data_IF_182403544468
#
_entry.id   IF_182403544468
#
_cell.length_a   1.000
_cell.length_b   1.000
_cell.length_c   1.000
_cell.angle_alpha   90.00
_cell.angle_beta   90.00
_cell.angle_gamma   90.00
#
_symmetry.space_group_name_H-M   'P 1'
#
loop_
_entity.id
_entity.type
_entity.pdbx_description
1 polymer ?
#
# COMPACT_ATOMS: atom_id res chain seq x y z
N UNK A 1 -54.35 -67.76 -12.72
CA UNK A 1 -52.82 -67.32 -12.81
C UNK A 1 -52.72 -66.34 -13.89
N UNK A 2 -53.14 -66.30 -14.95
CA UNK A 2 -52.58 -64.88 -15.49
C UNK A 2 -52.91 -63.14 -15.30
N UNK A 3 -53.58 -63.50 -14.10
CA UNK A 3 -54.41 -61.97 -13.19
C UNK A 3 -53.24 -61.75 -12.08
N UNK A 4 -52.56 -62.75 -11.65
CA UNK A 4 -51.64 -62.16 -10.55
C UNK A 4 -50.14 -62.13 -11.01
N UNK A 5 -49.86 -62.54 -12.33
CA UNK A 5 -48.90 -62.30 -12.91
C UNK A 5 -48.75 -60.56 -13.90
N UNK A 6 -50.08 -60.31 -14.00
CA UNK A 6 -50.26 -58.74 -14.45
C UNK A 6 -50.28 -57.79 -13.49
N UNK A 7 -50.51 -58.22 -12.51
CA UNK A 7 -50.85 -57.12 -10.98
C UNK A 7 -49.11 -56.93 -10.70
N UNK A 8 -48.43 -57.93 -10.69
CA UNK A 8 -46.74 -58.20 -10.34
C UNK A 8 -45.89 -57.30 -11.23
N UNK A 9 -46.61 -57.60 -12.60
CA UNK A 9 -45.97 -56.69 -13.71
C UNK A 9 -46.14 -55.32 -13.58
N UNK A 10 -47.35 -54.59 -13.20
CA UNK A 10 -47.57 -53.13 -12.73
C UNK A 10 -46.91 -52.93 -11.63
N UNK A 11 -47.27 -53.62 -10.37
CA UNK A 11 -46.48 -53.91 -9.05
C UNK A 11 -44.64 -52.95 -9.35
N UNK A 12 -44.20 -54.30 -9.93
CA UNK A 12 -42.92 -53.72 -10.55
C UNK A 12 -42.10 -52.72 -11.27
N UNK A 13 -43.63 -52.02 -12.34
CA UNK A 13 -43.08 -50.65 -12.63
C UNK A 13 -44.07 -49.80 -12.59
N UNK A 14 -44.17 -49.58 -11.27
CA UNK A 14 -44.57 -48.91 -10.28
C UNK A 14 -43.49 -48.70 -9.21
N UNK A 15 -43.03 -49.50 -8.66
CA UNK A 15 -41.32 -49.02 -7.86
C UNK A 15 -40.53 -49.09 -8.65
N UNK A 16 -40.00 -49.30 -10.24
CA UNK A 16 -39.26 -48.81 -10.73
C UNK A 16 -39.24 -47.33 -11.05
N UNK A 17 -40.55 -46.71 -11.25
CA UNK A 17 -41.20 -45.58 -11.56
C UNK A 17 -40.50 -44.60 -10.33
N UNK A 18 -41.21 -45.15 -9.63
CA UNK A 18 -40.73 -44.42 -7.51
C UNK A 18 -39.10 -44.63 -7.72
N UNK A 19 -38.70 -45.27 -7.71
CA UNK A 19 -37.20 -45.15 -7.70
C UNK A 19 -36.33 -44.50 -8.41
N UNK A 20 -36.75 -44.17 -9.91
CA UNK A 20 -36.38 -43.36 -10.78
C UNK A 20 -36.56 -41.92 -10.33
N UNK A 21 -37.59 -41.99 -9.53
CA UNK A 21 -38.43 -40.70 -9.35
C UNK A 21 -37.98 -40.24 -8.08
N UNK A 22 -37.23 -41.27 -7.45
CA UNK A 22 -36.22 -40.53 -6.12
C UNK A 22 -35.12 -40.24 -6.81
N UNK A 23 -34.38 -40.46 -7.56
CA UNK A 23 -33.04 -41.03 -8.28
C UNK A 23 -32.88 -39.08 -8.46
N UNK A 24 -34.18 -38.92 -9.33
CA UNK A 24 -33.97 -37.16 -9.95
C UNK A 24 -34.23 -36.38 -9.35
N UNK A 25 -34.72 -36.61 -8.07
CA UNK A 25 -34.90 -35.38 -6.72
C UNK A 25 -33.55 -35.54 -5.97
N UNK A 26 -32.52 -36.52 -6.30
CA UNK A 26 -31.51 -36.08 -5.79
C UNK A 26 -30.20 -35.62 -6.73
N UNK A 27 -30.57 -35.05 -8.04
CA UNK A 27 -30.12 -34.54 -8.55
C UNK A 27 -30.51 -32.99 -8.54
N UNK A 28 -31.37 -32.28 -7.76
CA UNK A 28 -31.94 -30.71 -7.95
C UNK A 28 -31.56 -30.23 -6.12
N UNK A 29 -30.52 -31.02 -5.55
CA UNK A 29 -29.77 -30.71 -5.02
C UNK A 29 -28.60 -29.22 -5.62
N UNK A 30 -29.55 -28.25 -6.22
CA UNK A 30 -28.77 -27.48 -6.37
C UNK A 30 -27.25 -26.99 -5.18
N UNK A 31 -26.78 -27.65 -5.25
CA UNK A 31 -25.12 -26.89 -4.75
C UNK A 31 -25.30 -25.43 -5.47
N UNK A 32 -25.85 -24.45 -4.65
CA UNK A 32 -25.21 -23.23 -4.41
C UNK A 32 -23.88 -23.12 -4.36
N UNK A 33 -22.75 -23.57 -5.73
CA UNK A 33 -21.88 -23.58 -5.61
C UNK A 33 -21.30 -22.21 -4.73
N UNK A 34 -20.80 -21.87 -4.01
CA UNK A 34 -20.39 -21.09 -3.34
C UNK A 34 -19.37 -20.07 -4.50
N UNK A 35 -19.79 -19.73 -5.11
CA UNK A 35 -19.18 -18.57 -5.96
C UNK A 35 -18.04 -17.77 -5.14
N UNK A 36 -17.79 -18.06 -4.06
CA UNK A 36 -17.15 -17.28 -3.18
C UNK A 36 -15.48 -17.41 -3.63
N UNK A 37 -14.65 -16.03 -3.28
CA UNK A 37 -13.18 -16.42 -3.42
C UNK A 37 -12.71 -16.56 -2.14
N UNK A 38 -11.88 -16.98 -1.42
CA UNK A 38 -11.31 -16.76 -0.12
C UNK A 38 -10.07 -15.87 -0.32
N UNK A 39 -10.53 -14.63 0.94
CA UNK A 39 -9.93 -13.87 1.14
C UNK A 39 -9.20 -14.03 2.58
N UNK A 40 -8.28 -13.53 2.77
CA UNK A 40 -7.63 -13.30 4.65
C UNK A 40 -7.73 -11.56 4.80
N UNK A 41 -8.78 -11.59 6.14
CA UNK A 41 -8.84 -10.55 7.05
C UNK A 41 -7.90 -10.58 7.87
N UNK A 42 -7.63 -9.50 8.49
CA UNK A 42 -6.68 -9.11 9.49
C UNK A 42 -7.39 -8.68 10.93
N UNK A 43 -7.25 -9.13 11.84
CA UNK A 43 -7.19 -8.92 13.45
C UNK A 43 -5.81 -9.02 14.12
N UNK A 44 -6.11 -8.20 15.33
CA UNK A 44 -5.02 -8.10 16.22
C UNK A 44 -4.67 -8.29 17.53
N UNK A 45 -3.98 -8.97 18.24
CA UNK A 45 -4.12 -9.35 19.35
C UNK A 45 -4.16 -8.16 20.64
N UNK A 46 -4.52 -8.50 21.90
CA UNK A 46 -4.43 -7.52 23.16
C UNK A 46 -3.64 -6.34 23.11
N UNK A 47 -2.03 -6.90 22.85
CA UNK A 47 -1.38 -5.71 22.89
C UNK A 47 -1.37 -5.05 21.20
N UNK A 48 -2.01 -4.91 20.42
CA UNK A 48 -2.09 -4.84 18.83
C UNK A 48 -0.56 -4.26 18.54
N UNK A 49 0.26 -5.40 18.23
CA UNK A 49 1.20 -5.20 18.21
C UNK A 49 1.43 -6.10 16.76
N UNK A 50 0.46 -7.42 16.72
CA UNK A 50 0.94 -8.08 15.43
C UNK A 50 -0.43 -8.31 14.77
N UNK A 51 -0.75 -8.31 13.37
CA UNK A 51 -1.78 -9.33 12.65
C UNK A 51 -1.89 -10.77 12.61
N UNK A 52 -3.28 -10.74 12.81
CA UNK A 52 -3.50 -12.90 12.73
C UNK A 52 -4.71 -12.53 11.88
N UNK A 53 -4.42 -13.38 11.13
CA UNK A 53 -5.07 -13.86 9.52
C UNK A 53 -6.29 -14.72 10.24
N UNK A 54 -7.39 -14.47 9.50
CA UNK A 54 -8.71 -15.38 9.20
C UNK A 54 -8.73 -14.98 7.87
N UNK A 55 -9.64 -16.28 7.65
CA UNK A 55 -9.99 -16.59 6.03
C UNK A 55 -11.24 -16.86 5.52
N UNK A 56 -12.00 -15.65 4.92
CA UNK A 56 -13.57 -15.82 4.61
C UNK A 56 -13.70 -15.80 3.09
N UNK A 57 -14.78 -16.49 3.48
CA UNK A 57 -15.39 -16.33 1.32
C UNK A 57 -15.95 -15.53 1.26
N UNK A 58 -15.64 -14.40 0.13
CA UNK A 58 -16.86 -13.17 -0.33
C UNK A 58 -17.09 -13.45 -1.51
N UNK A 59 -18.40 -12.79 -1.95
CA UNK A 59 -19.05 -13.13 -2.81
C UNK A 59 -17.91 -12.41 -4.07
N UNK A 60 -17.58 -13.09 -5.39
CA UNK A 60 -17.07 -12.36 -6.56
C UNK A 60 -17.99 -12.10 -7.72
N UNK A 61 -19.06 -12.12 -7.76
CA UNK A 61 -20.30 -11.44 -8.54
C UNK A 61 -20.47 -10.11 -8.20
N UNK A 62 -19.34 -9.54 -7.50
CA UNK A 62 -19.86 -7.75 -7.00
C UNK A 62 -18.70 -6.81 -7.83
N UNK A 63 -18.70 -6.03 -7.95
CA UNK A 63 -17.19 -4.63 -8.41
C UNK A 63 -16.41 -4.93 -7.27
N UNK A 64 -15.49 -4.48 -8.04
CA UNK A 64 -13.78 -3.90 -6.84
C UNK A 64 -14.35 -3.55 -5.51
N UNK A 65 -15.18 -2.45 -5.85
CA UNK A 65 -15.60 -0.99 -4.81
C UNK A 65 -16.60 -2.02 -3.87
N UNK A 66 -17.31 -2.84 -4.13
CA UNK A 66 -18.41 -3.73 -3.13
C UNK A 66 -17.41 -5.20 -2.34
N UNK A 67 -16.65 -5.55 -3.15
CA UNK A 67 -15.66 -6.69 -2.67
C UNK A 67 -14.88 -5.97 -1.45
N UNK A 68 -14.22 -4.69 -2.10
CA UNK A 68 -13.20 -4.09 -1.33
C UNK A 68 -14.68 -3.78 0.73
N UNK A 69 -15.65 -3.06 0.09
CA UNK A 69 -16.34 -2.67 1.20
C UNK A 69 -16.82 -4.37 2.36
N UNK A 70 -17.06 -5.34 1.25
CA UNK A 70 -17.44 -6.35 2.23
C UNK A 70 -16.15 -6.66 3.10
N UNK A 71 -15.08 -6.84 2.37
CA UNK A 71 -13.65 -7.20 3.15
C UNK A 71 -13.47 -6.21 4.57
N UNK A 72 -14.21 -4.52 4.45
CA UNK A 72 -13.75 -3.82 4.79
C UNK A 72 -14.65 -4.36 6.15
N UNK A 73 -15.48 -4.23 6.06
CA UNK A 73 -16.99 -4.83 7.13
C UNK A 73 -16.47 -5.99 8.03
N UNK A 74 -16.02 -7.38 6.95
CA UNK A 74 -15.73 -8.23 7.83
C UNK A 74 -14.49 -8.04 8.80
N UNK A 75 -13.76 -6.83 8.61
CA UNK A 75 -12.26 -6.62 9.34
C UNK A 75 -13.14 -5.74 10.53
N UNK A 76 -14.52 -5.47 10.30
CA UNK A 76 -14.74 -4.88 11.66
C UNK A 76 -16.08 -6.01 12.22
N UNK A 77 -16.18 -6.94 11.98
CA UNK A 77 -17.03 -8.35 12.62
C UNK A 77 -15.81 -8.68 13.63
N UNK A 78 -16.74 -8.38 15.19
CA UNK A 78 -16.05 -9.22 15.97
C UNK A 78 -15.39 -10.61 16.04
N UNK A 79 -14.22 -11.02 16.19
CA UNK A 79 -13.67 -12.58 15.66
C UNK A 79 -14.21 -13.25 16.76
N UNK A 80 -14.08 -14.66 16.25
CA UNK A 80 -14.79 -15.67 17.23
C UNK A 80 -13.83 -15.80 18.39
N UNK A 81 -12.35 -15.93 18.12
CA UNK A 81 -11.57 -16.22 19.13
C UNK A 81 -11.52 -15.18 20.49
N UNK A 82 -11.36 -15.34 21.48
CA UNK A 82 -11.51 -14.25 22.31
C UNK A 82 -9.93 -13.64 22.63
N UNK A 83 -9.10 -13.99 21.86
CA UNK A 83 -7.72 -13.15 21.80
C UNK A 83 -7.60 -12.82 20.70
N UNK A 84 -8.33 -12.59 20.00
CA UNK A 84 -8.42 -11.57 18.56
C UNK A 84 -9.20 -9.83 18.60
N UNK A 85 -8.34 -9.26 18.80
CA UNK A 85 -9.45 -7.98 18.13
C UNK A 85 -9.58 -7.27 16.96
N UNK A 86 -10.65 -6.44 16.68
CA UNK A 86 -10.70 -5.29 16.04
C UNK A 86 -9.23 -4.93 16.21
N UNK A 87 -9.16 -4.42 14.87
CA UNK A 87 -7.62 -3.00 15.00
C UNK A 87 -8.35 -2.04 15.30
N UNK A 88 -9.07 -1.57 13.77
CA UNK A 88 -10.21 -0.11 13.91
C UNK A 88 -10.55 0.10 15.25
N UNK A 89 -10.54 0.92 15.74
CA UNK A 89 -11.31 1.72 16.74
C UNK A 89 -12.63 1.94 16.09
N UNK A 90 -13.46 2.09 17.28
CA UNK A 90 -14.77 2.06 17.03
C UNK A 90 -15.69 3.50 16.41
N UNK A 91 -14.87 4.44 17.00
CA UNK A 91 -15.15 5.69 16.53
C UNK A 91 -14.45 5.93 14.99
N UNK A 92 -14.23 5.38 14.36
CA UNK A 92 -13.12 5.05 13.02
C UNK A 92 -14.23 5.19 12.31
N UNK A 93 -14.76 6.26 11.00
CA UNK A 93 -15.44 5.81 10.28
C UNK A 93 -15.47 5.54 8.58
N UNK A 94 -15.66 4.74 7.90
CA UNK A 94 -14.98 4.46 6.37
C UNK A 94 -16.19 5.59 6.07
N UNK A 95 -16.04 6.58 5.35
CA UNK A 95 -16.93 7.77 4.54
C UNK A 95 -17.57 7.29 3.21
N UNK A 96 -16.13 6.95 2.56
CA UNK A 96 -16.32 6.29 1.08
C UNK A 96 -15.23 5.24 0.80
N UNK A 97 -15.48 4.64 -0.54
CA UNK A 97 -14.51 3.64 -1.02
C UNK A 97 -14.63 4.05 -2.47
N UNK A 98 -13.88 4.42 -2.81
CA UNK A 98 -13.83 4.43 -4.51
C UNK A 98 -12.37 3.49 -5.18
N UNK A 99 -12.64 3.28 -6.68
CA UNK A 99 -11.67 2.95 -7.52
C UNK A 99 -11.22 3.70 -8.35
N UNK A 100 -10.21 3.90 -8.18
CA UNK A 100 -8.98 4.61 -9.47
C UNK A 100 -7.80 4.29 -9.88
N UNK A 101 -8.20 3.87 -10.76
CA UNK A 101 -7.37 2.99 -11.58
C UNK A 101 -7.22 1.54 -10.75
N UNK A 102 -6.06 0.86 -10.64
CA UNK A 102 -5.17 -0.08 -9.92
C UNK A 102 -5.65 0.73 -8.31
N UNK A 103 -5.86 1.97 -7.99
CA UNK A 103 -5.93 1.73 -6.42
C UNK A 103 -7.33 2.06 -5.69
N UNK A 104 -7.18 1.57 -4.82
CA UNK A 104 -8.74 1.42 -3.78
C UNK A 104 -7.87 3.00 -2.91
N UNK A 105 -9.11 3.96 -3.01
CA UNK A 105 -9.16 5.16 -2.43
C UNK A 105 -10.38 5.23 -1.31
N UNK A 106 -9.58 5.27 0.14
CA UNK A 106 -10.72 4.82 1.75
C UNK A 106 -10.22 6.35 1.91
N UNK A 107 -11.66 6.89 2.02
CA UNK A 107 -12.00 8.08 2.77
C UNK A 107 -12.36 7.60 4.39
N UNK A 108 -11.68 8.40 5.66
CA UNK A 108 -11.60 8.00 6.90
C UNK A 108 -12.36 9.24 7.26
N UNK A 109 -13.34 9.15 8.47
CA UNK A 109 -13.89 10.84 9.86
C UNK A 109 -12.56 10.95 10.38
N UNK A 110 -12.21 12.18 10.51
CA UNK A 110 -11.38 13.24 11.69
C UNK A 110 -10.70 11.92 12.62
N UNK A 111 -12.10 11.29 12.94
CA UNK A 111 -11.38 10.44 14.19
C UNK A 111 -10.10 9.43 14.29
N UNK A 112 -9.90 9.57 12.76
CA UNK A 112 -8.66 8.52 12.19
C UNK A 112 -7.37 8.96 12.50
N UNK A 113 -7.31 10.15 12.94
CA UNK A 113 -6.33 10.75 13.32
C UNK A 113 -5.78 11.05 14.81
N UNK A 114 -6.59 10.78 15.63
CA UNK A 114 -6.92 9.88 16.80
C UNK A 114 -6.04 9.16 17.41
N UNK A 115 -6.01 7.89 16.17
CA UNK A 115 -5.12 6.46 16.48
C UNK A 115 -3.91 6.54 17.07
N UNK A 116 -3.30 5.83 17.76
CA UNK A 116 -1.69 6.18 18.18
C UNK A 116 -1.11 5.20 17.02
N UNK A 117 -0.11 5.65 16.54
CA UNK A 117 0.91 5.47 15.51
C UNK A 117 0.88 4.10 15.23
N UNK A 118 1.07 3.09 16.49
CA UNK A 118 0.99 1.76 16.61
C UNK A 118 -0.36 1.42 15.70
N UNK A 119 -1.63 1.75 16.27
CA UNK A 119 -2.81 0.72 15.59
C UNK A 119 -2.42 1.65 14.47
N UNK A 120 -2.44 3.13 14.12
CA UNK A 120 -2.75 3.14 12.62
C UNK A 120 -1.88 2.61 11.41
N UNK A 121 -0.42 2.16 12.32
CA UNK A 121 0.03 1.70 11.31
C UNK A 121 -0.25 0.28 11.02
N UNK A 122 -0.41 -0.74 12.17
CA UNK A 122 -1.35 -1.70 12.53
C UNK A 122 -2.23 -1.61 11.28
N UNK A 123 -3.10 -1.34 11.13
CA UNK A 123 -4.11 -0.70 10.58
C UNK A 123 -3.75 -0.47 9.07
N UNK A 124 -3.11 0.31 8.58
CA UNK A 124 -2.85 0.52 7.48
C UNK A 124 -1.85 -0.96 6.64
N UNK A 125 -1.54 -1.46 7.14
CA UNK A 125 -1.19 -2.57 7.13
C UNK A 125 -1.91 -3.83 6.60
N UNK A 126 -2.98 -4.34 7.74
CA UNK A 126 -4.20 -4.63 7.42
C UNK A 126 -4.91 -4.83 6.28
N UNK A 127 -4.99 -3.10 6.08
CA UNK A 127 -6.29 -3.24 5.02
C UNK A 127 -5.37 -3.40 3.29
N UNK A 128 -4.30 -2.88 3.47
CA UNK A 128 -3.22 -3.01 2.53
C UNK A 128 -2.85 -4.45 1.69
N UNK A 129 -2.71 -5.27 2.99
CA UNK A 129 -2.91 -6.27 2.85
C UNK A 129 -3.94 -7.10 2.61
N UNK A 130 -5.18 -6.74 3.13
CA UNK A 130 -6.16 -7.31 2.82
C UNK A 130 -7.16 -6.73 1.01
N UNK A 131 -6.68 -5.32 0.58
CA UNK A 131 -7.67 -5.22 -0.53
C UNK A 131 -6.76 -5.72 -1.46
N UNK A 132 -5.47 -5.72 -1.77
CA UNK A 132 -4.46 -5.59 -2.54
C UNK A 132 -4.80 -7.47 -3.10
N UNK A 133 -5.57 -7.75 -2.21
CA UNK A 133 -5.24 -9.46 -2.41
C UNK A 133 -6.97 -9.57 -4.02
N UNK A 134 -7.72 -8.20 -4.06
CA UNK A 134 -8.49 -8.52 -5.41
C UNK A 134 -8.02 -8.16 -6.71
N UNK A 135 -8.72 -8.79 -7.13
CA UNK A 135 -7.78 -8.87 -8.84
C UNK A 135 -7.78 -6.88 -8.93
N UNK A 136 -6.56 -6.88 -9.93
CA UNK A 136 -6.51 -5.65 -10.37
C UNK A 136 -6.08 -4.25 -9.52
N UNK A 137 -6.52 -4.24 -7.85
CA UNK A 137 -5.86 -3.56 -7.05
C UNK A 137 -4.98 -3.24 -6.15
N UNK A 138 -3.67 -2.68 -6.68
CA UNK A 138 -2.10 -2.66 -6.40
C UNK A 138 -1.60 -2.04 -5.54
N UNK A 139 -2.58 -1.21 -5.30
CA UNK A 139 -2.40 -0.05 -4.20
C UNK A 139 -3.97 0.51 -3.46
N UNK A 140 -3.56 1.56 -2.43
CA UNK A 140 -4.35 1.49 -0.82
C UNK A 140 -4.25 3.28 -1.17
N UNK A 141 -4.95 3.94 -1.06
CA UNK A 141 -5.12 5.24 -0.58
C UNK A 141 -5.49 5.63 0.42
N UNK A 142 -5.36 6.69 1.47
CA UNK A 142 -6.17 7.25 2.39
C UNK A 142 -6.24 8.28 2.93
N UNK A 143 -7.83 8.63 2.95
CA UNK A 143 -7.76 10.02 2.81
C UNK A 143 -8.54 10.28 4.56
N UNK A 144 -8.32 11.53 4.73
CA UNK A 144 -9.48 12.05 6.19
C UNK A 144 -10.29 13.19 5.55
N UNK A 145 -11.06 12.54 5.85
CA UNK A 145 -12.01 14.00 5.64
C UNK A 145 -12.17 14.45 3.96
N UNK A 146 -11.50 13.52 3.48
CA UNK A 146 -11.88 13.94 1.52
C UNK A 146 -10.10 14.78 1.36
N UNK A 147 -9.49 14.81 2.35
CA UNK A 147 -8.07 15.16 2.18
C UNK A 147 -7.10 14.02 2.84
N UNK A 148 -5.69 13.79 1.74
CA UNK A 148 -4.12 12.67 1.95
C UNK A 148 -4.55 12.67 3.55
N UNK A 149 -4.10 11.59 3.56
CA UNK A 149 -3.98 11.06 5.27
C UNK A 149 -2.56 11.64 5.21
N UNK A 150 -1.77 11.75 6.43
CA UNK A 150 -0.56 12.13 6.90
C UNK A 150 0.24 11.28 7.89
N UNK A 151 1.38 11.28 7.79
CA UNK A 151 2.11 11.06 8.68
C UNK A 151 2.21 11.93 9.86
N UNK A 152 2.55 11.37 11.38
CA UNK A 152 2.78 12.04 12.11
C UNK A 152 3.75 13.45 12.20
N UNK A 153 4.39 13.60 10.82
CA UNK A 153 5.38 14.43 11.09
C UNK A 153 4.46 15.41 9.45
N UNK A 154 4.06 15.14 9.47
CA UNK A 154 2.74 15.85 8.60
C UNK A 154 3.54 15.20 6.84
N UNK A 155 3.97 14.48 7.05
CA UNK A 155 4.49 14.11 5.08
C UNK A 155 3.16 13.24 4.61
N UNK A 156 2.51 13.54 3.35
CA UNK A 156 1.78 12.85 3.18
C UNK A 156 1.90 11.17 2.81
N UNK A 157 1.11 10.57 3.15
CA UNK A 157 1.22 8.80 3.34
C UNK A 157 1.52 8.43 1.74
N UNK A 158 0.32 8.64 0.83
CA UNK A 158 0.54 8.15 -0.78
C UNK A 158 0.05 7.10 -0.99
N UNK A 159 0.54 6.36 -1.97
CA UNK A 159 0.21 5.00 -2.45
C UNK A 159 0.65 4.31 -1.44
N UNK A 160 -0.13 3.32 -1.03
CA UNK A 160 0.83 2.02 -0.24
C UNK A 160 0.35 0.76 -1.27
N UNK A 161 1.45 -0.37 -1.33
CA UNK A 161 1.26 -1.11 -1.82
C UNK A 161 1.91 -2.42 -0.42
N UNK A 162 1.27 -3.63 -0.96
CA UNK A 162 1.75 -4.91 -0.20
C UNK A 162 2.84 -5.02 0.19
N UNK A 163 4.07 -4.60 -0.69
CA UNK A 163 5.34 -4.69 -0.45
C UNK A 163 6.02 -3.61 -0.07
N UNK A 164 5.44 -2.51 0.63
CA UNK A 164 5.52 -1.38 1.44
C UNK A 164 5.56 -1.71 3.13
N UNK A 165 5.22 -3.04 3.37
CA UNK A 165 4.65 -4.07 5.16
C UNK A 165 5.55 -5.24 4.64
N UNK A 166 6.24 -5.35 5.82
CA UNK A 166 6.84 -7.07 5.87
C UNK A 166 5.85 -8.02 5.96
N UNK A 167 6.09 -9.04 5.65
CA UNK A 167 5.79 -10.15 5.81
C UNK A 167 5.61 -10.71 7.82
N UNK A 168 6.40 -9.68 8.27
CA UNK A 168 6.55 -10.50 9.46
C UNK A 168 5.14 -9.93 10.36
N UNK A 169 4.40 -10.58 11.19
CA UNK A 169 2.90 -9.99 11.60
C UNK A 169 3.26 -9.05 12.87
N UNK A 170 4.45 -8.37 12.79
CA UNK A 170 4.51 -7.24 14.06
C UNK A 170 4.09 -6.02 13.36
N UNK A 171 3.18 -5.27 14.84
CA UNK A 171 2.99 -3.98 13.99
C UNK A 171 4.31 -3.08 14.46
N UNK A 172 4.98 -2.80 15.24
CA UNK A 172 6.67 -2.56 15.03
C UNK A 172 7.12 -3.13 14.27
N UNK A 173 7.52 -3.09 13.40
CA UNK A 173 8.23 -4.05 12.45
C UNK A 173 9.31 -3.70 12.49
N UNK A 174 10.54 -4.84 12.87
CA UNK A 174 11.88 -5.14 13.32
C UNK A 174 12.05 -4.15 12.66
N UNK A 175 12.75 -3.25 13.13
CA UNK A 175 14.03 -2.01 12.60
C UNK A 175 14.93 -3.31 12.05
N UNK A 176 15.07 -3.10 10.46
CA UNK A 176 15.73 -3.44 9.81
C UNK A 176 16.67 -2.55 9.09
N UNK A 177 17.95 -3.24 8.78
CA UNK A 177 19.10 -2.29 8.44
C UNK A 177 19.38 -2.28 7.04
N UNK A 178 19.61 -1.58 6.45
CA UNK A 178 19.17 -1.37 4.90
C UNK A 178 20.36 -0.63 4.11
N UNK A 179 21.56 -1.35 3.47
CA UNK A 179 22.18 -0.42 3.13
C UNK A 179 21.65 0.42 1.83
N UNK A 180 21.89 1.21 1.42
CA UNK A 180 21.73 2.51 0.39
C UNK A 180 22.85 3.33 0.34
N UNK A 181 22.54 3.37 -1.18
CA UNK A 181 23.42 4.46 -1.97
C UNK A 181 22.70 5.67 -2.08
N UNK A 182 23.51 6.56 -1.37
CA UNK A 182 23.18 8.13 -1.53
C UNK A 182 24.00 8.74 -2.31
N UNK A 183 23.38 9.95 -2.73
CA UNK A 183 24.29 11.02 -3.79
C UNK A 183 24.08 12.35 -3.17
N UNK A 184 25.28 12.71 -2.34
CA UNK A 184 25.38 13.60 -2.23
C UNK A 184 26.23 15.48 -3.04
N UNK A 185 26.05 16.29 -2.93
CA UNK A 185 26.87 16.96 -3.98
C UNK A 185 28.44 17.05 -3.54
N UNK A 186 29.96 17.19 -4.03
CA UNK A 186 30.83 17.23 -3.80
C UNK A 186 31.22 18.50 -3.46
N UNK A 187 32.58 18.38 -3.25
CA UNK A 187 32.94 19.99 -2.85
C UNK A 187 33.24 21.31 -3.49
N UNK A 188 32.59 20.94 -5.17
CA UNK A 188 32.53 21.79 -5.87
C UNK A 188 31.10 22.45 -6.18
N UNK A 189 30.15 21.49 -5.72
CA UNK A 189 28.75 21.53 -5.89
C UNK A 189 28.01 21.44 -7.30
N UNK A 190 29.29 20.71 -7.98
CA UNK A 190 28.56 20.25 -9.49
C UNK A 190 28.84 19.07 -10.08
N UNK A 191 29.06 18.10 -9.37
CA UNK A 191 28.75 16.58 -9.15
C UNK A 191 28.42 16.12 -8.15
N UNK A 192 27.93 14.89 -8.06
CA UNK A 192 27.80 14.29 -6.70
C UNK A 192 28.26 12.70 -6.45
N UNK A 193 28.66 12.84 -5.04
CA UNK A 193 29.68 11.69 -4.63
C UNK A 193 28.61 10.74 -3.96
N UNK A 194 29.30 9.49 -4.91
CA UNK A 194 28.19 8.43 -4.01
C UNK A 194 28.72 7.71 -2.88
N UNK A 195 27.74 8.10 -1.31
CA UNK A 195 28.14 7.54 -0.18
C UNK A 195 26.91 6.11 -0.04
N UNK A 196 27.97 5.08 0.59
CA UNK A 196 27.00 4.04 0.92
C UNK A 196 27.34 4.06 2.53
N UNK A 197 25.71 3.74 2.77
CA UNK A 197 25.01 3.94 4.32
C UNK A 197 24.48 3.07 4.89
N UNK A 198 24.21 2.63 5.74
CA UNK A 198 23.23 1.32 6.53
C UNK A 198 22.20 2.48 7.18
N UNK A 199 21.04 2.00 6.33
CA UNK A 199 19.98 2.93 7.28
C UNK A 199 18.60 1.93 8.23
N UNK A 200 18.70 2.36 9.43
CA UNK A 200 17.92 1.51 10.32
C UNK A 200 16.44 2.13 9.73
N UNK A 201 15.62 1.31 9.69
CA UNK A 201 14.05 1.87 9.23
C UNK A 201 13.00 0.73 9.34
N UNK A 202 11.96 1.53 9.97
CA UNK A 202 10.97 0.67 10.52
C UNK A 202 10.37 -0.50 9.01
N UNK A 203 10.33 -1.71 9.04
CA UNK A 203 10.37 -1.83 7.73
C UNK A 203 8.67 -1.77 6.76
N UNK A 204 7.52 -1.56 8.04
CA UNK A 204 6.62 -0.95 7.78
C UNK A 204 6.20 0.56 6.93
N UNK A 205 7.36 1.37 6.80
CA UNK A 205 7.07 2.35 6.13
C UNK A 205 8.13 2.24 4.80
N UNK A 206 7.84 2.96 3.53
CA UNK A 206 8.25 2.96 2.42
C UNK A 206 9.68 3.44 2.40
N UNK A 207 10.91 2.59 1.97
CA UNK A 207 12.15 3.01 2.12
C UNK A 207 12.43 4.19 1.42
N UNK A 208 11.83 4.45 0.34
CA UNK A 208 11.94 6.14 -0.69
C UNK A 208 11.97 6.80 0.54
N UNK A 209 10.67 7.06 1.23
CA UNK A 209 10.62 7.36 2.65
C UNK A 209 11.81 8.15 3.47
N UNK A 210 12.72 7.12 3.72
CA UNK A 210 13.51 7.53 4.59
C UNK A 210 15.13 7.71 3.90
N UNK A 211 14.82 7.56 2.42
CA UNK A 211 16.04 7.95 1.67
C UNK A 211 16.29 9.12 1.52
N UNK A 212 14.44 9.99 0.88
CA UNK A 212 14.82 11.13 0.70
C UNK A 212 14.57 11.89 1.67
N UNK A 213 14.29 11.29 3.25
CA UNK A 213 14.53 12.39 4.37
C UNK A 213 16.27 12.44 4.91
N UNK A 214 16.65 11.60 4.64
CA UNK A 214 18.27 11.31 4.94
C UNK A 214 18.98 12.16 3.96
N UNK A 215 18.59 12.16 3.28
CA UNK A 215 19.04 13.44 1.90
C UNK A 215 18.81 14.75 2.58
N UNK A 216 17.65 15.28 2.96
CA UNK A 216 17.40 16.18 3.63
C UNK A 216 17.98 16.67 4.93
N UNK A 217 18.43 15.75 5.64
CA UNK A 217 19.28 15.80 6.82
C UNK A 217 20.86 15.91 6.77
N UNK A 218 21.15 16.01 5.30
CA UNK A 218 22.62 15.74 4.99
C UNK A 218 23.69 14.49 5.08
N UNK A 219 25.00 14.69 4.61
CA UNK A 219 25.62 13.63 5.04
C UNK A 219 26.41 13.84 5.81
N UNK A 220 26.12 12.26 6.55
CA UNK A 220 27.82 12.17 7.76
C UNK A 220 29.12 11.62 7.18
N UNK A 221 28.94 11.56 5.58
CA UNK A 221 30.41 10.76 5.31
C UNK A 221 31.31 12.21 5.13
N UNK A 222 32.80 12.24 5.05
CA UNK A 222 34.12 13.08 4.99
C UNK A 222 33.55 12.90 3.22
N UNK A 223 34.03 14.66 2.84
CA UNK A 223 34.19 14.64 1.23
C UNK A 223 32.77 14.46 0.36
N UNK A 224 31.64 14.72 1.40
CA UNK A 224 29.84 15.04 0.78
C UNK A 224 29.48 15.59 1.57
N UNK A 225 28.80 16.71 0.63
CA UNK A 225 28.13 17.89 1.40
C UNK A 225 26.54 17.97 0.95
N UNK A 226 26.08 19.02 1.62
CA UNK A 226 24.67 19.14 1.42
C UNK A 226 24.41 19.12 -0.16
N UNK A 227 23.41 18.16 -0.08
CA UNK A 227 22.60 18.91 -1.72
C UNK A 227 21.23 19.20 -1.91
N UNK A 228 20.71 19.71 -0.63
CA UNK A 228 19.38 19.85 -0.16
C UNK A 228 19.04 21.72 0.34
N UNK A 229 18.46 22.31 0.77
CA UNK A 229 18.33 23.51 0.96
C UNK A 229 17.85 22.66 3.16
N UNK A 230 18.62 22.99 3.99
CA UNK A 230 17.73 22.99 5.27
C UNK A 230 16.92 22.73 5.57
N UNK A 231 15.58 23.64 4.94
CA UNK A 231 14.54 23.53 5.59
C UNK A 231 13.44 22.89 4.86
N UNK A 232 13.97 22.44 3.84
CA UNK A 232 12.96 21.71 3.17
C UNK A 232 12.09 20.50 3.55
N UNK A 233 10.89 20.24 3.38
CA UNK A 233 10.27 19.34 4.21
C UNK A 233 9.66 18.32 3.13
N UNK A 234 9.92 16.83 3.18
CA UNK A 234 9.01 15.77 2.58
C UNK A 234 7.49 15.92 2.72
N UNK A 235 6.73 16.13 1.41
CA UNK A 235 5.78 16.45 2.14
C UNK A 235 4.99 14.81 1.68
N UNK A 236 5.48 14.65 0.74
CA UNK A 236 4.36 12.83 0.31
C UNK A 236 5.79 12.04 -0.68
N UNK A 237 5.24 11.11 -0.43
CA UNK A 237 6.43 10.08 -1.65
C UNK A 237 5.61 9.09 -1.73
N UNK A 238 5.68 8.73 -2.65
CA UNK A 238 4.75 6.81 -3.07
C UNK A 238 5.95 6.78 -4.94
N UNK A 239 5.07 5.30 -4.46
CA UNK A 239 5.88 4.20 -5.62
C UNK A 239 4.84 3.79 -6.60
N UNK A 240 4.60 3.90 -7.94
CA UNK A 240 3.43 3.60 -8.56
C UNK A 240 4.49 3.23 -9.92
N UNK A 241 4.15 1.68 -10.26
CA UNK A 241 4.30 1.45 -11.70
C UNK A 241 5.97 1.66 -11.77
N UNK A 242 7.00 1.44 -11.20
CA UNK A 242 8.61 1.95 -10.95
C UNK A 242 8.56 3.24 -11.15
N UNK A 243 7.64 3.62 -10.92
CA UNK A 243 7.78 5.89 -10.82
C UNK A 243 7.57 6.24 -9.62
N UNK A 244 8.90 6.87 -8.95
CA UNK A 244 8.77 7.29 -7.49
C UNK A 244 8.32 8.66 -7.72
N UNK A 245 7.18 9.28 -6.80
CA UNK A 245 6.71 10.53 -6.78
C UNK A 245 6.81 11.05 -5.91
N UNK A 246 7.99 12.66 -5.67
CA UNK A 246 8.10 12.90 -4.48
C UNK A 246 7.76 14.42 -4.72
N UNK A 247 6.91 14.78 -3.57
CA UNK A 247 6.62 16.05 -3.30
C UNK A 247 7.31 16.58 -1.80
N UNK A 248 7.81 17.80 -2.87
CA UNK A 248 8.88 18.65 -1.44
C UNK A 248 8.02 19.79 -1.14
N UNK A 249 8.40 21.02 -0.16
CA UNK A 249 7.62 22.06 0.05
C UNK A 249 8.54 23.10 -0.59
N UNK A 250 7.75 24.16 -0.76
CA UNK A 250 8.41 25.05 -1.26
C UNK A 250 9.78 25.80 -1.14
N UNK A 251 10.35 25.20 -0.08
CA UNK A 251 11.74 26.06 0.23
C UNK A 251 12.69 24.56 -0.26
N UNK A 252 12.34 23.79 -1.34
CA UNK A 252 13.28 23.16 -2.22
C UNK A 252 13.75 23.96 -3.20
N UNK A 253 12.84 25.14 -3.31
CA UNK A 253 13.39 26.34 -4.45
C UNK A 253 14.61 27.21 -3.83
N UNK A 254 14.64 27.18 -2.42
CA UNK A 254 15.57 28.44 -1.84
C UNK A 254 17.24 27.85 -2.49
N UNK A 255 17.90 28.94 -2.84
CA UNK A 255 19.14 28.45 -3.18
C UNK A 255 20.34 27.96 -2.08
N UNK A 256 20.75 26.86 -2.98
CA UNK A 256 22.06 26.53 -2.14
C UNK A 256 23.16 27.27 -3.07
N UNK A 257 24.02 28.18 -1.58
CA UNK A 257 25.41 28.49 -2.09
C UNK A 257 26.46 27.51 -2.56
N UNK A 258 26.54 27.65 -3.98
CA UNK A 258 28.00 27.02 -4.55
C UNK A 258 27.23 25.64 -4.70
N UNK A 259 26.01 24.74 -4.74
CA UNK A 259 25.58 23.85 -5.48
C UNK A 259 24.29 23.99 -6.44
N UNK A 260 24.61 23.34 -7.92
CA UNK A 260 23.76 23.55 -9.29
C UNK A 260 22.39 23.12 -9.06
N UNK A 261 21.84 23.58 -9.26
CA UNK A 261 20.09 23.14 -9.44
C UNK A 261 20.11 21.52 -9.86
N UNK A 262 21.21 20.92 -11.07
CA UNK A 262 21.34 20.01 -11.30
C UNK A 262 21.83 18.70 -10.64
N UNK A 263 22.46 19.32 -9.15
CA UNK A 263 23.15 18.61 -8.56
C UNK A 263 22.29 18.04 -7.07
N UNK A 264 20.79 19.38 -6.87
CA UNK A 264 19.93 19.13 -6.23
C UNK A 264 19.27 17.86 -6.59
N UNK A 265 18.49 18.44 -7.99
CA UNK A 265 17.47 17.59 -8.56
C UNK A 265 18.25 15.92 -8.30
N UNK A 266 19.36 15.83 -8.97
CA UNK A 266 19.83 14.18 -9.25
C UNK A 266 20.33 13.85 -8.00
N UNK A 267 20.73 14.47 -6.78
CA UNK A 267 20.83 13.98 -5.58
C UNK A 267 19.62 13.34 -4.92
N UNK A 268 18.60 13.23 -5.69
CA UNK A 268 17.05 13.09 -5.19
C UNK A 268 17.33 11.70 -5.64
N UNK A 269 17.43 12.16 -6.97
CA UNK A 269 17.17 10.73 -8.30
C UNK A 269 17.88 9.68 -8.10
N UNK A 270 19.45 10.08 -8.48
CA UNK A 270 20.00 9.09 -8.08
C UNK A 270 19.96 8.34 -7.16
N UNK A 271 19.95 8.52 -6.20
CA UNK A 271 19.76 8.09 -4.78
C UNK A 271 18.25 7.34 -5.09
N UNK A 272 17.07 7.39 -5.55
CA UNK A 272 16.06 6.35 -5.51
C UNK A 272 15.88 6.03 -6.59
N UNK A 273 16.61 5.79 -7.80
CA UNK A 273 17.15 5.04 -8.48
C UNK A 273 18.07 4.34 -8.70
N UNK A 274 18.72 4.20 -7.47
CA UNK A 274 19.61 3.18 -6.93
C UNK A 274 19.04 2.21 -6.20
N UNK A 275 17.77 2.00 -6.00
CA UNK A 275 17.32 0.99 -5.42
C UNK A 275 16.46 0.22 -7.31
N UNK A 276 16.55 -0.93 -6.92
CA UNK A 276 16.08 -1.85 -8.08
C UNK A 276 14.58 -1.57 -8.72
N UNK A 277 13.67 -1.30 -7.57
CA UNK A 277 12.36 -0.88 -7.48
C UNK A 277 11.80 0.24 -8.35
N UNK A 278 12.88 0.89 -8.75
CA UNK A 278 12.60 2.69 -9.18
C UNK A 278 13.09 2.71 -10.35
N UNK A 279 12.71 2.93 -11.58
CA UNK A 279 13.36 3.31 -12.75
C UNK A 279 12.90 4.69 -13.13
N UNK A 280 12.16 5.52 -12.43
CA UNK A 280 12.11 7.29 -12.54
C UNK A 280 11.68 7.58 -11.36
N UNK A 281 11.80 8.84 -11.67
CA UNK A 281 11.54 9.81 -10.11
C UNK A 281 10.47 11.01 -10.66
N UNK A 282 9.46 11.20 -9.86
CA UNK A 282 8.98 12.30 -10.80
C UNK A 282 8.87 13.76 -9.45
N UNK A 283 9.37 14.69 -9.49
CA UNK A 283 9.20 15.91 -8.61
C UNK A 283 8.23 16.52 -8.46
N UNK A 284 7.31 16.85 -7.70
CA UNK A 284 6.66 17.84 -7.02
C UNK A 284 6.70 18.88 -6.33
N UNK A 285 6.83 20.31 -6.20
CA UNK A 285 7.03 21.41 -5.29
C UNK A 285 5.22 21.95 -4.50
N UNK A 286 4.99 21.52 -3.58
CA UNK A 286 3.79 22.17 -2.70
C UNK A 286 2.75 21.26 -3.85
N UNK A 287 2.76 20.07 -4.36
CA UNK A 287 1.99 19.39 -5.45
C UNK A 287 1.95 19.95 -6.60
N UNK A 288 2.87 20.46 -7.27
CA UNK A 288 2.78 21.35 -8.41
C UNK A 288 4.41 20.69 -9.29
N UNK A 289 4.12 20.06 -10.24
CA UNK A 289 5.03 20.05 -11.25
C UNK A 289 5.19 20.76 -12.52
N UNK A 290 4.44 21.89 -12.67
CA UNK A 290 4.23 22.60 -14.34
C UNK A 290 5.19 23.34 -14.37
N UNK A 291 5.48 23.89 -13.36
CA UNK A 291 6.26 24.96 -13.14
C UNK A 291 7.93 24.51 -13.60
N UNK A 292 9.01 25.71 -13.66
CA UNK A 292 10.26 25.26 -13.26
C UNK A 292 10.38 24.82 -12.37
N UNK A 293 12.36 24.47 -11.79
CA UNK A 293 12.78 24.49 -10.74
C UNK A 293 14.11 25.40 -10.89
N UNK A 294 14.26 26.89 -10.55
CA UNK A 294 15.02 27.63 -10.33
C UNK A 294 14.78 28.40 -12.21
N UNK A 295 13.81 28.41 -12.81
CA UNK A 295 13.47 29.43 -14.04
C UNK A 295 13.82 28.07 -14.98
N UNK A 296 14.97 27.09 -15.35
CA UNK A 296 15.75 26.19 -15.87
C UNK A 296 15.78 25.19 -16.35
N UNK A 297 14.75 24.33 -15.08
CA UNK A 297 14.64 23.13 -15.37
C UNK A 297 13.90 22.44 -15.15
N UNK A 298 12.87 22.07 -16.45
CA UNK A 298 11.49 21.34 -15.89
C UNK A 298 11.27 20.42 -15.19
N UNK A 299 10.15 20.76 -14.43
CA UNK A 299 9.91 18.97 -13.44
C UNK A 299 8.37 18.87 -14.16
N UNK A 300 8.04 19.16 -15.16
CA UNK A 300 6.77 18.30 -16.12
C UNK A 300 8.29 17.37 -17.03
N UNK A 301 8.74 16.17 -16.39
CA UNK A 301 9.01 15.17 -17.00
C UNK A 301 9.46 13.92 -15.59
N UNK A 302 9.40 12.77 -16.55
CA UNK A 302 10.25 11.77 -15.43
C UNK A 302 11.97 11.72 -15.54
N UNK A 303 12.72 12.01 -14.29
CA UNK A 303 13.81 11.45 -13.99
C UNK A 303 14.71 10.15 -14.10
N UNK A 304 15.63 9.75 -14.96
CA UNK A 304 16.51 8.93 -14.91
C UNK A 304 17.66 8.87 -14.29
N UNK A 305 18.27 7.60 -13.19
CA UNK A 305 19.34 8.09 -13.00
C UNK A 305 20.43 8.52 -14.04
N UNK A 306 21.11 9.47 -13.77
CA UNK A 306 22.32 10.42 -14.41
C UNK A 306 23.86 9.66 -13.93
N UNK A 307 24.46 8.71 -14.76
CA UNK A 307 26.26 8.60 -14.33
C UNK A 307 26.67 9.72 -14.67
N UNK A 308 26.06 10.67 -15.51
CA UNK A 308 27.43 11.62 -16.14
C UNK A 308 27.69 12.94 -14.99
N UNK A 309 26.58 12.48 -14.16
CA UNK A 309 26.90 13.68 -12.72
C UNK A 309 27.82 13.46 -11.56
N UNK A 310 27.65 11.95 -12.07
CA UNK A 310 28.68 11.20 -10.79
C UNK A 310 29.94 10.92 -10.61
N UNK A 311 30.82 11.46 -10.15
CA UNK A 311 32.36 11.20 -9.74
C UNK A 311 33.03 9.78 -10.52
#
# INVERSE_FOLDING_TARGET
>A
MRIRMRIRLLINKLVVILLCCCMAAELTACSSQNRGRQYTVYYTNSSKDKLIEQNYNIDIDTSIEDTARQLLDKMNVKPADKNEYIIKPDNVTLLDVMLDGKAIALNYSSSYKQMSTQVELLFRAAVVKMLTQIDDVLYVHFYVDGKEALYEDGTVIGALKKTDFTESDSAFGEMDWRNVQLYYADYTGTKLVKVKEMLAYNKNMPIERMIVQRLISGPTAAGAYTSLPKDVKLLGVSVVEKVCYVNLSEEFRDELVNVSSYVEIYSIVNSLCALDSIESVKIFINGDYTNTFRDSISLDRLYKFNSGIVE
#
